data_IF_216159105768
#
_entry.id   IF_216159105768
#
_cell.length_a   1.000
_cell.length_b   1.000
_cell.length_c   1.000
_cell.angle_alpha   90.00
_cell.angle_beta   90.00
_cell.angle_gamma   90.00
#
_symmetry.space_group_name_H-M   'P 1'
#
loop_
_entity.id
_entity.type
_entity.pdbx_description
1 polymer ?
#
# COMPACT_ATOMS: atom_id res chain seq x y z
N UNK A 1 4.34 5.59 -6.76
CA UNK A 1 5.13 5.45 -8.06
C UNK A 1 4.79 4.78 -9.13
N UNK A 2 5.03 4.73 -9.92
CA UNK A 2 4.28 3.43 -11.23
C UNK A 2 5.10 2.20 -10.44
N UNK A 3 4.49 0.83 -10.69
CA UNK A 3 5.58 -0.30 -10.21
C UNK A 3 6.01 -1.05 -11.11
N UNK A 4 6.87 -0.10 -11.95
CA UNK A 4 7.98 -0.90 -12.97
C UNK A 4 8.97 0.42 -13.34
N UNK A 5 8.62 1.68 -12.44
CA UNK A 5 10.40 2.60 -12.68
C UNK A 5 10.27 3.31 -14.27
N UNK A 6 8.92 3.34 -15.01
CA UNK A 6 9.38 3.57 -16.20
C UNK A 6 7.76 5.24 -16.20
N UNK A 7 8.61 6.05 -16.69
CA UNK A 7 7.83 7.01 -16.85
C UNK A 7 6.45 7.18 -17.70
N UNK A 8 5.56 7.99 -18.28
CA UNK A 8 4.12 8.13 -18.24
C UNK A 8 4.71 7.90 -20.10
N UNK A 9 5.68 8.86 -20.12
CA UNK A 9 6.27 9.04 -22.01
C UNK A 9 6.84 7.96 -22.19
N UNK A 10 7.53 7.11 -21.54
CA UNK A 10 8.47 5.77 -22.02
C UNK A 10 7.84 4.74 -21.87
N UNK A 11 6.62 4.74 -21.12
CA UNK A 11 5.63 3.59 -21.34
C UNK A 11 4.88 3.71 -22.46
N UNK A 12 3.90 5.25 -23.01
CA UNK A 12 3.21 5.48 -24.71
C UNK A 12 4.42 5.28 -25.87
N UNK A 13 5.97 5.55 -25.34
CA UNK A 13 6.74 4.77 -26.23
C UNK A 13 7.09 3.60 -26.46
N UNK A 14 6.79 2.63 -25.22
CA UNK A 14 7.73 1.10 -25.19
C UNK A 14 5.93 0.49 -26.12
N UNK A 15 5.08 0.99 -25.80
CA UNK A 15 3.40 0.60 -25.94
C UNK A 15 3.70 0.96 -27.64
N UNK A 16 4.03 1.99 -28.14
CA UNK A 16 4.06 2.22 -29.58
C UNK A 16 5.22 1.67 -30.30
N UNK A 17 6.12 1.04 -29.63
CA UNK A 17 7.15 0.53 -30.47
C UNK A 17 7.45 -1.26 -30.52
N UNK A 18 6.98 -1.41 -29.57
CA UNK A 18 6.52 -2.80 -29.68
C UNK A 18 4.78 -2.97 -30.35
N UNK A 19 4.33 -2.26 -30.66
CA UNK A 19 2.94 -2.73 -31.65
C UNK A 19 2.11 -3.10 -30.27
N UNK A 20 2.27 -2.95 -29.11
CA UNK A 20 0.96 -3.33 -28.10
C UNK A 20 -0.24 -3.29 -28.53
N UNK A 21 -0.86 -4.39 -28.86
CA UNK A 21 -2.33 -3.98 -29.34
C UNK A 21 -3.41 -4.71 -28.29
N UNK A 22 -4.53 -3.89 -27.89
CA UNK A 22 -5.62 -4.64 -27.40
C UNK A 22 -5.88 -5.66 -27.26
N UNK A 23 -5.87 -6.53 -26.04
CA UNK A 23 -5.85 -7.94 -26.28
C UNK A 23 -7.43 -8.31 -26.10
N UNK A 24 -8.33 -7.68 -26.21
CA UNK A 24 -10.24 -8.14 -26.71
C UNK A 24 -10.58 -7.53 -27.98
N UNK A 25 -9.84 -5.88 -28.42
CA UNK A 25 -10.44 -5.55 -29.99
C UNK A 25 -9.06 -5.38 -30.93
N UNK A 26 -7.64 -5.76 -30.46
CA UNK A 26 -6.53 -5.48 -31.32
C UNK A 26 -6.31 -4.26 -31.56
N UNK A 27 -7.21 -3.63 -31.25
CA UNK A 27 -6.57 -1.93 -31.65
C UNK A 27 -5.36 -1.21 -30.79
N UNK A 28 -4.42 -0.49 -31.96
CA UNK A 28 -3.19 0.05 -31.35
C UNK A 28 -3.40 1.63 -30.83
N UNK A 29 -4.43 2.45 -31.47
CA UNK A 29 -5.04 3.47 -31.25
C UNK A 29 -5.17 3.65 -29.68
N UNK A 30 -4.52 3.57 -28.49
CA UNK A 30 -4.64 4.27 -27.36
C UNK A 30 -5.00 5.92 -26.60
N UNK A 31 -5.45 5.80 -26.19
CA UNK A 31 -5.68 7.36 -25.76
C UNK A 31 -3.87 7.80 -24.95
N UNK A 32 -3.71 9.09 -24.56
CA UNK A 32 -2.29 8.90 -23.31
C UNK A 32 -2.96 8.20 -22.03
N UNK A 33 -1.71 8.15 -21.65
CA UNK A 33 -1.93 7.83 -20.16
C UNK A 33 -1.73 8.38 -19.10
N UNK A 34 -3.47 8.40 -18.33
CA UNK A 34 -3.42 9.33 -17.22
C UNK A 34 -3.48 8.47 -15.81
N UNK A 35 -2.97 9.54 -15.21
CA UNK A 35 -2.92 9.19 -13.49
C UNK A 35 -4.75 8.97 -12.79
N UNK A 36 -4.70 7.43 -12.51
CA UNK A 36 -5.98 7.44 -11.59
C UNK A 36 -5.93 7.20 -10.30
N UNK A 37 -6.47 8.25 -9.25
CA UNK A 37 -6.43 8.07 -7.97
C UNK A 37 -6.81 7.37 -7.53
N UNK A 38 -6.93 6.43 -6.47
CA UNK A 38 -7.45 4.85 -6.16
C UNK A 38 -8.29 5.09 -4.84
N UNK A 39 -7.74 6.51 -4.39
CA UNK A 39 -8.91 6.61 -2.95
C UNK A 39 -10.21 6.92 -3.51
N UNK A 40 -11.43 6.64 -2.60
CA UNK A 40 -12.35 6.50 -2.95
C UNK A 40 -12.72 8.46 -2.60
N UNK A 41 -13.27 9.33 -3.21
CA UNK A 41 -13.59 10.15 -3.07
C UNK A 41 -15.35 10.49 -2.80
N UNK A 42 -15.40 11.33 -1.42
CA UNK A 42 -16.85 11.13 -0.69
C UNK A 42 -17.01 13.34 -0.74
N UNK A 43 -18.06 13.57 0.06
CA UNK A 43 -18.45 14.72 0.25
C UNK A 43 -19.12 14.76 2.00
N UNK A 44 -18.53 15.36 2.43
CA UNK A 44 -19.22 15.86 3.91
C UNK A 44 -19.41 17.58 4.62
N UNK A 45 -21.14 17.04 3.88
CA UNK A 45 -22.06 18.34 4.25
C UNK A 45 -23.34 18.15 4.10
N UNK A 46 -24.34 18.91 4.55
CA UNK A 46 -25.42 18.97 4.25
C UNK A 46 -26.14 19.35 3.13
N UNK A 47 -25.91 20.27 2.41
CA UNK A 47 -26.19 20.84 1.61
C UNK A 47 -24.64 20.67 0.40
N UNK A 48 -25.43 20.66 -0.66
CA UNK A 48 -24.43 21.16 -1.97
C UNK A 48 -23.51 21.84 -1.88
N UNK A 49 -23.38 23.01 -1.46
CA UNK A 49 -22.56 24.40 -1.50
C UNK A 49 -21.75 24.11 -0.48
N UNK A 50 -21.61 23.23 0.96
CA UNK A 50 -20.98 23.56 2.02
C UNK A 50 -20.53 22.24 2.15
N UNK A 51 -19.75 21.37 1.28
CA UNK A 51 -19.75 20.38 0.95
C UNK A 51 -18.27 20.02 1.63
N UNK A 52 -17.66 19.60 2.22
CA UNK A 52 -16.16 19.60 2.80
C UNK A 52 -15.68 18.08 2.01
N UNK A 53 -14.57 18.67 0.97
CA UNK A 53 -14.47 16.98 0.39
C UNK A 53 -13.79 16.13 1.49
N UNK A 54 -14.08 15.01 1.72
CA UNK A 54 -13.18 14.01 2.25
C UNK A 54 -12.78 12.78 1.31
N UNK A 55 -12.03 11.71 1.90
CA UNK A 55 -11.77 10.62 1.38
C UNK A 55 -11.84 9.03 2.30
N UNK A 56 -12.01 8.08 1.67
CA UNK A 56 -12.41 6.60 2.28
C UNK A 56 -10.74 6.53 2.36
N UNK A 57 -10.34 6.04 3.38
CA UNK A 57 -9.03 5.65 4.01
C UNK A 57 -8.24 4.03 2.95
N UNK A 58 -7.34 4.53 2.38
CA UNK A 58 -6.64 3.30 1.34
C UNK A 58 -5.90 2.53 2.20
N UNK A 59 -5.92 2.59 3.27
CA UNK A 59 -4.68 1.96 4.40
C UNK A 59 -5.37 2.13 6.02
N UNK A 60 -4.64 1.56 6.95
CA UNK A 60 -5.26 2.06 8.25
C UNK A 60 -3.75 2.74 8.99
N UNK A 61 -2.57 2.47 8.93
CA UNK A 61 -1.88 3.87 9.10
C UNK A 61 -1.82 4.71 9.56
N UNK A 62 -2.19 5.55 8.69
CA UNK A 62 -2.37 7.29 8.43
C UNK A 62 -2.92 7.66 9.80
N UNK A 63 -4.00 6.88 10.50
CA UNK A 63 -4.70 7.12 11.67
C UNK A 63 -3.91 7.02 13.12
N UNK A 64 -2.79 6.13 12.98
CA UNK A 64 -2.17 5.74 14.23
C UNK A 64 -0.92 7.58 14.17
N UNK A 65 -0.65 7.52 13.12
CA UNK A 65 0.21 8.64 12.81
C UNK A 65 -0.20 9.69 13.46
N UNK A 66 -1.47 10.26 13.14
CA UNK A 66 -1.86 11.48 13.74
C UNK A 66 -2.17 11.17 14.94
N UNK A 67 -2.42 10.15 15.89
CA UNK A 67 -2.69 9.90 17.26
C UNK A 67 -1.17 9.58 17.91
N UNK A 68 -0.18 9.51 17.33
CA UNK A 68 1.07 8.90 17.94
C UNK A 68 1.65 9.83 19.30
N UNK A 69 1.59 11.28 19.24
CA UNK A 69 1.85 11.85 20.63
C UNK A 69 0.54 11.36 21.50
N UNK A 70 -0.88 11.71 21.40
CA UNK A 70 -1.96 10.83 22.30
C UNK A 70 -1.85 9.24 22.58
N UNK A 71 -1.06 8.75 21.76
CA UNK A 71 -1.23 7.63 22.19
C UNK A 71 0.18 7.25 23.37
N UNK A 72 0.88 7.43 22.55
CA UNK A 72 2.52 7.89 23.69
C UNK A 72 1.92 8.46 24.96
N UNK A 73 1.33 9.68 24.66
CA UNK A 73 1.47 10.18 26.60
C UNK A 73 0.57 9.61 27.52
N UNK A 74 -0.85 8.76 26.02
CA UNK A 74 -1.78 7.97 27.21
C UNK A 74 -1.17 6.84 28.11
N UNK A 75 -0.26 5.99 26.90
CA UNK A 75 0.22 4.45 27.30
C UNK A 75 1.80 4.65 28.26
N UNK A 76 2.16 6.21 28.02
CA UNK A 76 3.29 6.38 28.77
C UNK A 76 4.75 5.67 28.18
N UNK A 77 4.88 5.12 27.10
CA UNK A 77 5.64 4.41 26.39
C UNK A 77 6.60 5.05 26.13
N UNK A 78 7.88 4.35 26.16
CA UNK A 78 9.09 5.01 25.95
C UNK A 78 9.41 3.65 24.35
N UNK A 79 10.34 4.78 23.30
CA UNK A 79 10.96 3.71 21.84
C UNK A 79 11.87 2.56 22.65
N UNK A 80 11.76 1.60 21.80
CA UNK A 80 10.38 1.32 21.08
C UNK A 80 9.26 1.30 21.47
N UNK A 81 8.60 1.08 20.58
CA UNK A 81 6.55 0.79 21.11
C UNK A 81 5.94 0.43 19.33
N UNK A 82 4.84 -0.57 19.72
CA UNK A 82 4.11 -0.27 18.33
C UNK A 82 2.72 -0.15 18.82
N UNK A 83 2.01 -0.16 17.98
CA UNK A 83 0.42 0.32 17.30
C UNK A 83 0.36 -0.57 16.34
N UNK A 84 -1.07 -1.89 16.98
CA UNK A 84 -1.63 -2.79 16.05
C UNK A 84 -3.02 -2.29 15.77
N UNK A 85 -3.21 -1.47 14.22
CA UNK A 85 -4.78 -1.66 13.96
C UNK A 85 -5.40 -2.58 13.10
N UNK A 86 -6.87 -2.94 13.26
CA UNK A 86 -7.59 -3.69 12.34
C UNK A 86 -8.66 -3.29 12.00
N UNK A 87 -8.54 -2.79 10.52
CA UNK A 87 -10.11 -2.56 10.33
C UNK A 87 -10.58 -2.55 8.68
N UNK A 88 -11.30 -1.88 7.96
CA UNK A 88 -11.38 -1.57 6.67
C UNK A 88 -10.70 -0.44 6.08
N UNK A 89 -10.33 -0.84 4.71
CA UNK A 89 -9.60 0.31 3.88
C UNK A 89 -10.32 -0.58 2.37
N UNK A 90 -10.16 0.66 1.83
CA UNK A 90 -10.46 1.04 0.78
C UNK A 90 -9.62 1.40 -0.94
N UNK A 91 -10.04 0.61 -1.85
CA UNK A 91 -8.85 1.17 -3.29
C UNK A 91 -10.20 1.25 -4.08
N UNK A 92 -10.18 2.12 -4.86
CA UNK A 92 -10.74 2.32 -5.99
C UNK A 92 -10.47 1.47 -7.45
N UNK A 93 -10.55 0.25 -6.88
CA UNK A 93 -9.56 -0.58 -7.94
C UNK A 93 -10.35 -0.25 -9.36
N UNK A 94 -9.42 -0.61 -10.27
CA UNK A 94 -9.95 -0.44 -11.97
C UNK A 94 -10.92 -1.68 -12.83
N UNK A 95 -10.09 -2.25 -12.21
CA UNK A 95 -10.09 -3.98 -12.74
C UNK A 95 -10.53 -4.97 -11.74
N UNK A 96 -11.23 -5.25 -10.91
CA UNK A 96 -11.67 -5.95 -9.89
C UNK A 96 -11.58 -7.33 -10.44
N UNK A 97 -10.55 -8.50 -9.43
CA UNK A 97 -10.47 -9.66 -10.22
C UNK A 97 -9.37 -10.70 -9.21
N UNK A 98 -9.54 -11.83 -9.56
CA UNK A 98 -8.88 -13.07 -8.86
C UNK A 98 -9.23 -13.22 -7.60
N UNK A 99 -10.80 -12.63 -7.33
CA UNK A 99 -11.69 -13.33 -6.16
C UNK A 99 -11.34 -12.51 -4.58
N UNK A 100 -11.14 -12.71 -3.83
CA UNK A 100 -10.36 -12.48 -2.74
C UNK A 100 -8.71 -11.17 -2.74
N UNK A 101 -7.88 -11.32 -3.94
CA UNK A 101 -6.86 -10.64 -4.42
C UNK A 101 -7.13 -9.32 -4.77
N UNK A 102 -8.12 -8.20 -5.37
CA UNK A 102 -8.75 -7.39 -5.71
C UNK A 102 -9.91 -7.16 -5.88
N UNK A 103 -10.16 -6.31 -4.29
CA UNK A 103 -11.54 -5.94 -3.97
C UNK A 103 -11.21 -4.48 -3.32
N UNK A 104 -12.62 -3.62 -3.63
CA UNK A 104 -12.47 -2.44 -3.15
C UNK A 104 -12.77 -1.93 -1.71
N UNK A 105 -13.30 -3.19 -1.09
CA UNK A 105 -13.05 -3.17 0.20
C UNK A 105 -12.50 -4.29 0.71
N UNK A 106 -11.93 -4.15 1.87
CA UNK A 106 -11.12 -5.13 2.47
C UNK A 106 -10.55 -4.71 3.88
N UNK A 107 -10.02 -5.87 4.86
CA UNK A 107 -9.58 -5.72 6.39
C UNK A 107 -8.22 -5.73 6.05
N UNK A 108 -7.47 -4.83 6.77
CA UNK A 108 -5.90 -4.89 6.96
C UNK A 108 -5.56 -5.05 8.43
N UNK A 109 -4.50 -5.53 8.58
CA UNK A 109 -3.92 -5.57 10.18
C UNK A 109 -2.81 -5.03 10.12
N UNK A 110 -2.18 -3.85 10.37
CA UNK A 110 -1.42 -3.15 10.30
C UNK A 110 -0.99 -2.51 11.61
N UNK A 111 0.85 -2.41 11.79
CA UNK A 111 1.40 -2.43 13.01
C UNK A 111 2.60 -1.30 12.51
N UNK A 112 2.15 -0.58 12.77
CA UNK A 112 3.43 0.55 13.21
C UNK A 112 4.63 0.65 14.23
N UNK A 113 6.08 0.36 13.86
CA UNK A 113 6.38 0.22 15.18
C UNK A 113 6.86 1.27 15.16
N UNK A 114 7.37 2.59 16.15
CA UNK A 114 7.81 3.37 16.50
C UNK A 114 9.90 2.88 17.03
N UNK A 115 10.72 3.26 16.36
CA UNK A 115 12.03 3.07 16.83
C UNK A 115 12.79 4.36 17.30
N UNK A 116 13.85 4.05 17.36
CA UNK A 116 15.32 5.10 17.59
C UNK A 116 15.30 5.57 16.18
N UNK A 117 16.01 6.11 15.34
CA UNK A 117 16.83 6.62 14.40
C UNK A 117 18.24 5.54 14.39
N UNK A 118 18.47 5.24 13.06
CA UNK A 118 19.66 3.86 12.90
C UNK A 118 19.25 2.80 13.61
N UNK A 119 18.50 2.47 14.20
CA UNK A 119 17.80 1.19 14.69
C UNK A 119 16.89 0.47 14.07
N UNK A 120 16.48 1.11 12.71
CA UNK A 120 15.20 0.87 11.53
C UNK A 120 15.76 -0.65 11.13
N UNK A 121 16.76 -0.85 10.47
CA UNK A 121 17.15 -2.12 9.65
C UNK A 121 17.26 -3.37 10.77
N UNK A 122 17.58 -3.29 12.02
CA UNK A 122 17.44 -4.47 12.74
C UNK A 122 16.15 -4.49 13.46
N UNK A 123 15.64 -3.70 13.36
CA UNK A 123 14.13 -3.83 14.12
C UNK A 123 13.11 -4.75 12.50
N UNK A 124 13.57 -4.30 11.26
CA UNK A 124 12.93 -4.50 10.09
C UNK A 124 13.54 -6.18 10.10
N UNK A 125 14.54 -6.14 10.52
CA UNK A 125 14.90 -8.12 10.28
C UNK A 125 14.60 -8.76 11.24
N UNK A 126 13.71 -8.07 12.64
CA UNK A 126 13.37 -8.91 13.74
C UNK A 126 11.31 -9.18 13.19
N UNK A 127 11.08 -8.01 12.52
CA UNK A 127 9.85 -8.02 11.74
C UNK A 127 9.74 -8.76 10.63
N UNK A 128 10.60 -9.07 10.25
CA UNK A 128 10.75 -10.08 8.80
C UNK A 128 10.77 -11.20 9.22
N UNK A 129 10.86 -11.85 9.80
CA UNK A 129 11.52 -13.03 10.69
C UNK A 129 10.12 -13.29 11.92
N UNK A 130 9.67 -12.42 12.59
CA UNK A 130 8.58 -12.61 13.37
C UNK A 130 7.31 -12.90 12.50
N UNK A 131 7.23 -12.19 10.94
CA UNK A 131 5.83 -12.20 10.17
C UNK A 131 6.74 -13.50 9.53
N UNK A 132 7.28 -14.22 9.20
CA UNK A 132 7.34 -15.49 8.65
C UNK A 132 7.19 -16.64 9.44
N UNK A 133 7.22 -16.52 10.53
CA UNK A 133 7.32 -17.70 11.64
C UNK A 133 5.47 -17.12 12.54
N UNK A 134 5.19 -15.85 12.44
CA UNK A 134 3.82 -16.47 12.11
C UNK A 134 2.77 -16.84 11.35
N UNK A 135 3.40 -16.68 9.83
CA UNK A 135 2.22 -17.32 8.57
C UNK A 135 2.69 -19.23 8.80
N UNK A 136 4.09 -19.24 9.08
CA UNK A 136 4.03 -20.66 9.78
C UNK A 136 3.45 -21.22 10.59
N UNK A 137 3.32 -20.96 11.86
CA UNK A 137 2.58 -20.98 12.99
C UNK A 137 0.90 -21.30 12.52
N UNK A 138 0.11 -20.37 11.51
CA UNK A 138 -0.78 -20.55 11.07
C UNK A 138 -1.13 -21.91 9.95
N UNK A 139 -0.55 -22.24 9.48
CA UNK A 139 -0.05 -23.45 9.15
C UNK A 139 0.05 -23.43 7.40
N UNK A 140 0.68 -22.19 7.05
CA UNK A 140 1.71 -21.86 5.67
C UNK A 140 3.21 -22.77 5.84
N UNK A 141 3.50 -23.54 4.68
CA UNK A 141 4.34 -24.55 4.77
C UNK A 141 5.33 -23.46 3.90
N UNK A 142 6.96 -23.94 4.20
CA UNK A 142 7.90 -23.33 3.70
C UNK A 142 8.10 -23.31 2.44
N UNK A 143 7.31 -24.27 1.63
CA UNK A 143 7.51 -24.46 -0.03
C UNK A 143 6.97 -23.45 -0.31
N UNK A 144 5.23 -23.08 0.11
CA UNK A 144 4.68 -21.90 -0.50
C UNK A 144 4.76 -20.52 0.01
N UNK A 145 5.97 -20.63 0.90
CA UNK A 145 6.39 -19.38 1.66
C UNK A 145 7.62 -18.50 0.96
N UNK A 146 7.40 -17.26 0.08
CA UNK A 146 8.90 -16.66 -0.21
C UNK A 146 8.45 -15.00 0.46
N UNK A 147 9.83 -14.79 0.71
CA UNK A 147 9.94 -13.34 1.48
C UNK A 147 10.83 -12.80 -0.48
N UNK A 148 10.27 -11.52 -0.68
CA UNK A 148 10.56 -10.74 -1.35
C UNK A 148 11.51 -9.65 -0.90
N UNK A 149 12.39 -9.46 -1.09
CA UNK A 149 12.61 -8.29 -1.00
C UNK A 149 12.42 -7.15 -2.08
N UNK A 150 12.27 -5.99 -2.23
CA UNK A 150 12.18 -4.99 -2.99
C UNK A 150 13.35 -4.70 -3.29
N UNK A 151 13.51 -4.00 -4.81
CA UNK A 151 14.92 -3.21 -5.60
C UNK A 151 14.80 -2.10 -5.00
N UNK A 152 15.47 -1.41 -5.25
CA UNK A 152 15.43 0.15 -4.97
C UNK A 152 14.61 0.87 -5.74
N UNK A 153 14.43 0.32 -7.70
CA UNK A 153 13.35 0.92 -7.96
C UNK A 153 12.39 0.79 -8.01
N UNK A 154 11.53 0.23 -7.15
CA UNK A 154 10.68 -0.52 -6.21
C UNK A 154 10.40 -0.07 -4.82
N UNK A 155 11.45 0.35 -4.40
CA UNK A 155 10.87 1.11 -2.76
C UNK A 155 10.49 2.09 -3.08
N UNK A 156 9.14 2.58 -2.49
CA UNK A 156 8.32 3.58 -2.49
C UNK A 156 9.47 4.76 -1.60
N UNK A 157 9.38 5.61 -2.04
CA UNK A 157 10.20 7.13 -1.95
C UNK A 157 10.35 7.08 -0.71
N UNK A 158 9.70 7.15 0.46
CA UNK A 158 9.73 6.60 1.94
C UNK A 158 10.45 5.69 2.50
N UNK A 159 10.47 4.50 2.15
CA UNK A 159 11.16 3.20 2.34
C UNK A 159 12.50 2.87 2.34
N UNK A 160 13.42 2.72 3.28
CA UNK A 160 14.58 2.32 3.35
C UNK A 160 15.19 0.99 3.35
N UNK A 161 14.25 -0.39 3.02
CA UNK A 161 13.77 -1.39 2.77
C UNK A 161 12.49 -1.59 2.64
N UNK A 162 12.20 -2.58 2.31
CA UNK A 162 10.57 -3.34 2.19
C UNK A 162 11.08 -4.77 1.44
N UNK A 163 10.19 -5.46 2.26
CA UNK A 163 9.58 -7.09 2.14
C UNK A 163 8.50 -7.06 2.14
N UNK A 164 8.07 -8.20 0.56
CA UNK A 164 7.10 -8.80 0.57
C UNK A 164 6.91 -9.94 0.92
#
# INVERSE_FOLDING_TARGET
>A
GDANGMTFAQMSDYIREHGVACPECGSTNFTEIRKFNLMFKTFQGVTEEAKDEIYLRPETAQGIFVNFANIQRTTRRKLPFGVGQIGKSFRNEITPGNFTFRTREFEQMELEFFCKPDTDLEWFYYWKDFCKNWLLSLGLTEENLRLRDHEKEELSFYSKATTD
#
